data_IF_115600391077
#
_entry.id   IF_115600391077
#
_cell.length_a   1.000
_cell.length_b   1.000
_cell.length_c   1.000
_cell.angle_alpha   90.00
_cell.angle_beta   90.00
_cell.angle_gamma   90.00
#
_symmetry.space_group_name_H-M   'P 1'
#
loop_
_entity.id
_entity.type
_entity.pdbx_description
1 polymer ?
#
# COMPACT_ATOMS: atom_id res chain seq x y z
N UNK A 1 -8.63 7.78 -14.54
CA UNK A 1 -9.78 7.70 -15.27
C UNK A 1 -9.92 6.16 -15.09
N UNK A 2 -11.11 6.21 -14.62
CA UNK A 2 -12.16 4.72 -14.28
C UNK A 2 -12.77 4.22 -15.21
N UNK A 3 -12.58 2.94 -15.89
CA UNK A 3 -13.15 2.40 -16.80
C UNK A 3 -14.47 1.86 -15.80
N UNK A 4 -15.91 1.28 -16.92
CA UNK A 4 -17.26 0.66 -16.74
C UNK A 4 -16.50 -0.51 -15.95
N UNK A 5 -15.73 -1.69 -17.14
CA UNK A 5 -14.84 -2.50 -16.66
C UNK A 5 -14.42 -3.25 -14.75
N UNK A 6 -13.63 -1.75 -14.56
CA UNK A 6 -13.34 -1.76 -12.96
C UNK A 6 -14.43 -1.39 -12.61
N UNK A 7 -15.06 -0.42 -12.45
CA UNK A 7 -15.87 -0.37 -11.65
C UNK A 7 -17.22 -1.40 -11.30
N UNK A 8 -17.57 -2.43 -12.85
CA UNK A 8 -17.93 -4.14 -12.39
C UNK A 8 -17.05 -4.33 -11.22
N UNK A 9 -16.17 -4.91 -11.49
CA UNK A 9 -15.02 -5.40 -10.50
C UNK A 9 -14.83 -5.69 -9.18
N UNK A 10 -15.14 -4.11 -8.76
CA UNK A 10 -15.51 -3.53 -7.63
C UNK A 10 -16.20 -3.96 -6.72
N UNK A 11 -17.27 -4.54 -7.53
CA UNK A 11 -18.72 -5.22 -6.86
C UNK A 11 -19.03 -6.34 -6.66
N UNK A 12 -17.24 -7.12 -7.19
CA UNK A 12 -17.21 -8.73 -6.95
C UNK A 12 -16.30 -9.14 -5.85
N UNK A 13 -16.13 -9.76 -5.02
CA UNK A 13 -15.05 -10.33 -3.88
C UNK A 13 -13.83 -10.81 -5.33
N UNK A 14 -12.33 -10.43 -4.61
CA UNK A 14 -11.39 -11.32 -5.20
C UNK A 14 -11.06 -12.62 -3.84
N UNK A 15 -11.85 -13.25 -4.09
CA UNK A 15 -11.19 -14.48 -3.36
C UNK A 15 -11.12 -15.56 -4.15
N UNK A 16 -9.79 -15.65 -3.44
CA UNK A 16 -9.00 -17.44 -4.57
C UNK A 16 -10.17 -18.84 -4.27
N UNK A 17 -9.99 -19.31 -5.09
CA UNK A 17 -10.92 -20.84 -5.25
C UNK A 17 -9.89 -21.89 -4.05
N UNK A 18 -10.80 -22.72 -3.43
CA UNK A 18 -9.67 -23.59 -2.16
C UNK A 18 -8.71 -24.26 -2.89
N UNK A 19 -8.59 -24.81 -4.21
CA UNK A 19 -7.92 -25.94 -4.62
C UNK A 19 -7.21 -24.85 -5.85
N UNK A 20 -7.07 -23.45 -5.66
CA UNK A 20 -5.77 -22.66 -6.81
C UNK A 20 -4.47 -22.79 -5.73
N UNK A 21 -3.43 -22.68 -6.74
CA UNK A 21 -2.21 -22.40 -5.85
C UNK A 21 -1.75 -20.88 -5.68
N UNK A 22 -1.10 -21.15 -4.58
CA UNK A 22 -1.18 -19.69 -4.19
C UNK A 22 0.31 -19.27 -4.01
N UNK A 23 0.68 -18.00 -3.43
CA UNK A 23 2.57 -17.72 -3.36
C UNK A 23 3.45 -18.83 -2.56
N UNK A 24 2.97 -19.50 -1.85
CA UNK A 24 3.47 -20.37 -0.96
C UNK A 24 4.04 -21.60 -1.69
N UNK A 25 2.92 -21.98 -2.80
CA UNK A 25 3.47 -23.40 -3.83
C UNK A 25 4.66 -23.00 -4.98
N UNK A 26 5.26 -21.67 -4.92
CA UNK A 26 6.03 -20.90 -5.60
C UNK A 26 7.06 -20.77 -4.85
N UNK A 27 7.07 -21.19 -3.26
CA UNK A 27 8.17 -20.72 -2.10
C UNK A 27 8.39 -19.56 -2.03
N UNK A 28 7.38 -18.38 -1.84
CA UNK A 28 7.20 -16.64 -1.97
C UNK A 28 6.54 -16.39 -0.70
N UNK A 29 7.54 -16.50 0.46
CA UNK A 29 6.50 -16.09 1.71
C UNK A 29 5.70 -14.46 1.08
N UNK A 30 4.39 -14.60 1.36
CA UNK A 30 3.54 -13.29 1.49
C UNK A 30 4.06 -12.61 2.24
N UNK A 31 3.91 -10.99 1.82
CA UNK A 31 4.28 -9.45 2.86
C UNK A 31 2.93 -9.05 2.80
N UNK A 32 2.81 -8.86 4.49
CA UNK A 32 1.68 -8.17 4.48
C UNK A 32 1.52 -6.56 4.07
N UNK A 33 1.03 -6.90 3.25
CA UNK A 33 0.40 -5.39 2.78
C UNK A 33 0.30 -3.91 3.22
N UNK A 34 0.41 -4.36 4.51
CA UNK A 34 -0.22 -3.15 5.54
C UNK A 34 1.03 -2.51 6.20
N UNK A 35 2.41 -3.70 5.67
CA UNK A 35 3.57 -3.12 6.36
C UNK A 35 4.96 -2.97 4.61
N UNK A 36 3.93 -2.46 3.38
CA UNK A 36 4.83 -1.94 2.70
C UNK A 36 3.94 -0.84 1.97
N UNK A 37 2.39 -0.44 2.45
CA UNK A 37 1.75 0.34 1.57
C UNK A 37 2.02 1.71 1.95
N UNK A 38 2.84 1.93 3.52
CA UNK A 38 3.21 3.09 3.68
C UNK A 38 3.85 3.97 3.01
N UNK A 39 5.09 2.85 2.94
CA UNK A 39 5.96 3.20 1.57
C UNK A 39 5.88 3.57 0.26
N UNK A 40 4.47 2.91 -0.53
CA UNK A 40 4.57 3.36 -1.71
C UNK A 40 3.62 4.71 -1.70
N UNK A 41 2.72 4.52 -0.71
CA UNK A 41 1.70 5.94 -0.55
C UNK A 41 2.64 7.56 0.04
N UNK A 42 3.72 7.47 0.38
CA UNK A 42 4.43 8.18 0.93
C UNK A 42 4.46 9.43 -0.71
N UNK A 43 4.48 9.36 -1.36
CA UNK A 43 4.49 10.52 -2.57
C UNK A 43 2.73 11.11 -2.53
N UNK A 44 2.05 10.36 -1.95
CA UNK A 44 0.98 11.30 -1.98
C UNK A 44 0.12 11.87 -0.69
N UNK A 45 1.27 11.46 0.59
CA UNK A 45 0.95 11.98 1.68
C UNK A 45 1.28 13.27 1.45
N UNK A 46 -0.11 14.38 2.71
CA UNK A 46 0.16 15.68 2.16
C UNK A 46 1.40 15.82 3.24
N UNK A 47 1.96 17.04 2.48
CA UNK A 47 3.50 17.48 2.36
C UNK A 47 4.22 16.54 1.61
N UNK A 48 4.67 15.44 1.24
CA UNK A 48 5.03 14.51 0.31
C UNK A 48 6.48 15.04 0.96
N UNK A 49 7.69 15.18 -0.37
CA UNK A 49 8.86 15.35 -0.46
C UNK A 49 9.28 15.98 1.22
N UNK A 50 8.84 16.72 1.51
CA UNK A 50 9.14 17.99 2.66
C UNK A 50 8.36 17.31 4.09
N UNK A 51 8.17 16.08 4.21
CA UNK A 51 7.55 15.65 5.42
C UNK A 51 8.78 15.17 6.36
N UNK A 52 9.82 14.71 5.85
CA UNK A 52 11.19 14.02 6.23
C UNK A 52 11.94 15.73 6.54
N UNK A 53 11.64 17.00 6.21
CA UNK A 53 12.27 18.11 6.70
C UNK A 53 11.25 19.01 7.80
N UNK A 54 10.03 18.41 8.01
CA UNK A 54 8.95 19.06 8.55
C UNK A 54 9.31 17.75 10.13
N UNK A 55 9.60 16.59 9.74
CA UNK A 55 9.83 15.75 11.12
C UNK A 55 11.03 16.22 11.85
N UNK A 56 11.98 16.44 10.93
CA UNK A 56 13.40 17.17 11.13
C UNK A 56 13.66 18.57 12.27
N UNK A 57 12.68 19.34 12.14
CA UNK A 57 12.19 20.88 12.40
C UNK A 57 11.23 20.67 13.89
N UNK A 58 10.86 19.57 14.15
CA UNK A 58 9.72 19.19 15.47
C UNK A 58 10.86 19.17 16.56
N UNK A 59 11.99 17.99 15.92
CA UNK A 59 13.19 18.10 17.26
C UNK A 59 14.18 19.19 17.60
N UNK A 60 13.82 20.30 16.22
CA UNK A 60 14.79 21.33 16.67
C UNK A 60 14.44 22.44 17.13
N UNK A 61 13.21 22.53 18.31
CA UNK A 61 12.53 23.32 18.70
C UNK A 61 12.59 23.24 20.08
N UNK A 62 13.27 21.53 20.92
CA UNK A 62 13.46 21.26 22.35
C UNK A 62 14.71 21.54 22.94
N UNK A 63 15.44 22.60 22.54
CA UNK A 63 16.45 22.95 22.75
C UNK A 63 16.55 24.62 22.80
#
# INVERSE_FOLDING_TARGET
>A
MITRDQVKNLGSDNVVGQTAKTLGDLGIEPLAMASVLPDYLWRFRPSGQYAAIKDSSRNLKSH
#
